data_IF_008053623855
#
_entry.id   IF_008053623855
#
_cell.length_a   1.000
_cell.length_b   1.000
_cell.length_c   1.000
_cell.angle_alpha   90.00
_cell.angle_beta   90.00
_cell.angle_gamma   90.00
#
_symmetry.space_group_name_H-M   'P 1'
#
loop_
_entity.id
_entity.type
_entity.pdbx_description
1 polymer ?
#
# COMPACT_ATOMS: atom_id res chain seq x y z
N UNK A 1 5.54 -5.76 -16.15
CA UNK A 1 7.01 -4.72 -15.44
C UNK A 1 6.95 -3.07 -15.35
N UNK A 2 5.59 -2.80 -14.93
CA UNK A 2 5.66 -1.63 -14.02
C UNK A 2 5.61 -1.76 -12.70
N UNK A 3 5.15 -2.98 -12.02
CA UNK A 3 5.21 -3.02 -10.37
C UNK A 3 6.75 -3.42 -9.96
N UNK A 4 7.38 -4.18 -10.61
CA UNK A 4 8.94 -4.27 -10.42
C UNK A 4 9.87 -3.10 -10.25
N UNK A 5 9.79 -2.18 -11.44
CA UNK A 5 10.65 -0.68 -10.82
C UNK A 5 9.87 -0.07 -9.50
N UNK A 6 8.33 0.13 -9.76
CA UNK A 6 7.64 0.70 -8.34
C UNK A 6 8.62 0.27 -7.01
N UNK A 7 8.50 -1.49 -7.37
CA UNK A 7 9.34 -2.23 -5.82
C UNK A 7 10.14 -1.93 -5.47
N UNK A 8 11.18 -1.67 -6.74
CA UNK A 8 12.62 -1.17 -6.26
C UNK A 8 12.95 0.33 -5.90
N UNK A 9 12.07 0.92 -6.57
CA UNK A 9 12.20 2.16 -5.99
C UNK A 9 11.79 2.62 -4.48
N UNK A 10 11.18 1.95 -4.39
CA UNK A 10 9.97 1.57 -2.86
C UNK A 10 11.00 0.91 -1.64
N UNK A 11 11.67 0.07 -1.80
CA UNK A 11 13.20 -0.23 -1.76
C UNK A 11 14.32 0.13 -1.03
N UNK A 12 14.41 1.30 -2.13
CA UNK A 12 15.53 1.97 -1.99
C UNK A 12 15.24 3.35 -1.23
N UNK A 13 14.06 3.64 -0.47
CA UNK A 13 13.75 4.34 0.50
C UNK A 13 13.76 4.26 2.15
N UNK A 14 15.55 4.71 2.62
CA UNK A 14 15.66 4.27 3.97
C UNK A 14 14.75 5.28 4.83
N UNK A 15 14.51 6.70 4.44
CA UNK A 15 13.90 7.56 5.42
C UNK A 15 12.99 8.22 4.75
N UNK A 16 11.68 7.84 4.99
CA UNK A 16 10.67 8.91 4.94
C UNK A 16 9.08 8.60 4.62
N UNK A 17 8.20 8.68 5.09
CA UNK A 17 6.68 8.83 4.65
C UNK A 17 5.73 9.22 3.36
N UNK A 18 6.97 10.94 3.23
CA UNK A 18 6.47 11.79 2.16
C UNK A 18 7.09 10.81 0.64
N UNK A 19 8.04 9.96 0.54
CA UNK A 19 8.10 9.24 -0.51
C UNK A 19 7.21 8.50 -0.53
N UNK A 20 6.47 7.58 -0.07
CA UNK A 20 5.47 6.35 0.03
C UNK A 20 4.28 7.24 -0.36
N UNK A 21 4.22 8.61 -0.02
CA UNK A 21 3.03 9.25 -0.10
C UNK A 21 2.98 10.09 -1.68
N UNK A 22 3.98 10.13 -2.19
CA UNK A 22 3.96 10.49 -3.43
C UNK A 22 4.07 9.57 -4.60
N UNK A 23 4.67 8.40 -3.85
CA UNK A 23 4.74 6.96 -4.92
C UNK A 23 2.45 6.79 -5.38
N UNK A 24 2.31 6.86 -4.05
CA UNK A 24 0.88 6.41 -4.29
C UNK A 24 0.03 7.06 -4.65
N UNK A 25 0.81 8.60 -5.17
CA UNK A 25 -0.33 9.83 -6.01
C UNK A 25 -0.11 8.88 -7.46
N UNK A 26 1.49 8.86 -7.48
CA UNK A 26 1.73 8.69 -8.85
C UNK A 26 0.68 7.72 -9.28
N UNK A 27 0.85 6.57 -8.56
CA UNK A 27 -0.22 5.69 -8.53
C UNK A 27 -1.41 5.59 -9.26
N UNK A 28 -1.90 6.34 -8.31
CA UNK A 28 -3.40 7.03 -8.47
C UNK A 28 -3.82 7.90 -9.36
N UNK A 29 -2.86 8.63 -10.00
CA UNK A 29 -2.83 9.88 -10.83
C UNK A 29 -2.91 8.87 -12.10
N UNK A 30 -2.18 7.98 -12.42
CA UNK A 30 -1.82 7.12 -13.54
C UNK A 30 -2.50 5.73 -14.06
N UNK A 31 -3.31 5.40 -12.94
CA UNK A 31 -4.56 4.18 -13.21
C UNK A 31 -5.96 4.45 -12.69
N UNK A 32 -6.51 3.31 -13.17
CA UNK A 32 -7.84 3.61 -12.87
C UNK A 32 -8.03 3.03 -11.54
N UNK A 33 -9.16 3.67 -10.56
CA UNK A 33 -9.47 3.14 -9.32
C UNK A 33 -8.87 1.66 -9.10
N UNK A 34 -9.95 0.67 -10.21
CA UNK A 34 -9.83 -0.75 -9.88
C UNK A 34 -8.29 -1.19 -10.28
N UNK A 35 -7.61 -0.49 -10.74
CA UNK A 35 -5.99 -1.23 -11.46
C UNK A 35 -5.00 -0.68 -10.33
N UNK A 36 -5.34 0.52 -9.67
CA UNK A 36 -4.82 1.17 -8.05
C UNK A 36 -5.46 0.01 -6.97
N UNK A 37 -6.60 -0.25 -6.93
CA UNK A 37 -6.96 -1.09 -5.87
C UNK A 37 -6.21 -2.56 -5.68
N UNK A 38 -6.29 -3.06 -6.95
CA UNK A 38 -5.74 -4.27 -7.45
C UNK A 38 -3.76 -4.31 -6.88
N UNK A 39 -3.35 -3.41 -7.47
CA UNK A 39 -1.96 -3.02 -6.76
C UNK A 39 -1.87 -3.04 -5.50
N UNK A 40 -2.33 -2.11 -4.93
CA UNK A 40 -2.57 -1.86 -3.53
C UNK A 40 -2.66 -3.38 -2.39
N UNK A 41 -3.75 -4.03 -3.27
CA UNK A 41 -3.97 -5.72 -2.68
C UNK A 41 -2.96 -6.17 -2.58
N UNK A 42 -2.22 -6.46 -3.65
CA UNK A 42 -1.39 -7.22 -3.87
C UNK A 42 0.10 -6.76 -2.54
N UNK A 43 0.40 -5.37 -2.66
CA UNK A 43 1.41 -5.11 -2.09
C UNK A 43 1.26 -4.86 -0.17
N UNK A 44 -0.19 -5.06 -0.23
CA UNK A 44 -0.50 -5.09 1.37
C UNK A 44 -0.09 -6.58 2.08
N UNK A 45 -0.15 -7.38 1.52
CA UNK A 45 0.74 -8.42 2.12
C UNK A 45 1.98 -8.93 2.09
N UNK A 46 2.81 -7.72 1.71
CA UNK A 46 4.07 -8.09 1.15
C UNK A 46 5.08 -8.28 2.71
N UNK A 47 6.29 -9.03 2.65
CA UNK A 47 7.25 -9.03 3.96
C UNK A 47 7.64 -7.91 4.19
N UNK A 48 8.23 -6.68 3.28
CA UNK A 48 8.61 -5.78 3.70
C UNK A 48 8.26 -4.66 4.29
N UNK A 49 7.86 -3.54 5.01
CA UNK A 49 6.88 -2.68 5.73
C UNK A 49 6.41 -1.66 4.51
N UNK A 50 7.86 -1.23 4.03
CA UNK A 50 7.88 -0.41 2.28
C UNK A 50 6.39 -0.23 1.12
N UNK A 51 6.00 -1.44 0.81
CA UNK A 51 5.32 -2.03 0.21
C UNK A 51 3.96 -1.76 0.81
N UNK A 52 4.02 -2.39 2.60
CA UNK A 52 2.70 -2.47 3.07
C UNK A 52 1.61 -0.88 3.13
N UNK A 53 3.36 0.04 3.37
CA UNK A 53 2.51 1.36 3.42
C UNK A 53 2.16 2.03 2.53
N UNK A 54 2.78 1.65 1.40
CA UNK A 54 1.96 2.10 0.21
C UNK A 54 1.02 1.63 -0.08
N UNK A 55 0.48 0.65 -0.14
CA UNK A 55 -0.54 -0.06 -0.29
C UNK A 55 -1.68 0.46 0.92
N UNK A 56 -1.52 0.65 2.14
CA UNK A 56 -2.21 1.46 2.84
C UNK A 56 -2.42 2.93 2.62
N UNK A 57 -1.40 3.73 1.77
CA UNK A 57 -1.79 4.96 1.51
C UNK A 57 -2.82 5.08 0.47
N UNK A 58 -2.79 3.51 -0.79
CA UNK A 58 -3.50 3.84 -1.81
C UNK A 58 -4.87 3.50 -1.14
N UNK A 59 -4.87 2.62 -0.55
CA UNK A 59 -6.40 1.87 0.07
C UNK A 59 -7.21 3.15 0.73
N UNK A 60 -6.52 4.12 1.22
CA UNK A 60 -7.02 5.03 2.05
C UNK A 60 -7.45 6.12 1.50
N UNK A 61 -7.07 6.44 0.34
CA UNK A 61 -7.17 7.67 -0.59
C UNK A 61 -9.01 7.07 -1.11
N UNK A 62 -8.49 5.57 -1.81
CA UNK A 62 -9.47 5.03 -2.49
C UNK A 62 -10.80 4.64 -1.50
N UNK A 63 -10.28 4.64 -0.50
CA UNK A 63 -11.93 4.37 0.70
C UNK A 63 -12.94 5.68 1.25
N UNK A 64 -12.13 6.69 0.62
CA UNK A 64 -13.24 7.91 0.55
C UNK A 64 -14.19 8.06 -0.46
N UNK A 65 -14.16 7.12 -1.76
CA UNK A 65 -14.75 6.71 -3.04
C UNK A 65 -15.52 5.15 -3.17
N UNK A 66 -14.68 4.52 -2.47
CA UNK A 66 -14.72 2.88 -2.55
C UNK A 66 -14.76 2.10 -1.66
N UNK A 67 -16.27 1.37 -1.64
CA UNK A 67 -16.82 1.07 -0.23
C UNK A 67 -16.02 0.00 0.24
N UNK A 68 -15.21 -0.88 -1.08
CA UNK A 68 -14.32 -2.16 -1.15
C UNK A 68 -13.38 -1.83 -0.31
N UNK A 69 -12.53 -1.00 -0.72
CA UNK A 69 -11.37 -0.30 -0.07
C UNK A 69 -11.49 -0.20 1.05
N UNK A 70 -12.43 0.25 1.56
CA UNK A 70 -12.78 0.86 2.86
C UNK A 70 -12.61 -0.74 3.83
N UNK A 71 -13.85 -1.93 2.89
CA UNK A 71 -14.03 -2.82 3.96
C UNK A 71 -12.77 -3.63 3.95
N UNK A 72 -11.72 -3.48 3.13
CA UNK A 72 -10.35 -4.29 2.77
C UNK A 72 -10.20 -3.92 3.64
N UNK A 73 -9.53 -2.49 4.00
CA UNK A 73 -8.63 -1.78 5.54
C UNK A 73 -9.32 -2.05 7.06
N UNK A 74 -10.91 -2.20 6.61
CA UNK A 74 -11.33 -3.09 7.97
C UNK A 74 -11.41 -4.51 8.14
N UNK A 75 -11.21 -5.49 7.43
CA UNK A 75 -11.19 -6.28 7.28
C UNK A 75 -9.69 -7.09 8.25
N UNK A 76 -8.86 -6.30 7.30
CA UNK A 76 -7.60 -6.54 7.41
C UNK A 76 -6.92 -6.30 8.66
N UNK A 77 -7.93 -5.17 9.38
CA UNK A 77 -7.73 -4.60 10.99
C UNK A 77 -8.06 -5.60 11.79
N UNK A 78 -8.60 -6.70 11.67
CA UNK A 78 -8.97 -8.02 12.75
C UNK A 78 -8.68 -9.49 12.23
N UNK A 79 -8.03 -9.16 10.96
CA UNK A 79 -6.52 -10.53 10.27
C UNK A 79 -5.56 -9.86 11.04
N UNK A 80 -4.76 -9.11 10.80
CA UNK A 80 -3.34 -8.55 11.51
C UNK A 80 -3.34 -8.95 12.81
N UNK A 81 -4.41 -8.74 13.91
CA UNK A 81 -4.44 -8.65 15.48
C UNK A 81 -3.84 -10.32 15.20
N UNK A 82 -3.61 -11.55 14.54
CA UNK A 82 -3.47 -12.50 14.26
C UNK A 82 -1.87 -12.95 14.28
N UNK A 83 -1.38 -11.80 14.00
CA UNK A 83 0.38 -12.08 13.05
C UNK A 83 1.41 -10.69 14.03
N UNK A 84 2.06 -10.90 14.31
CA UNK A 84 3.51 -10.10 15.51
C UNK A 84 3.20 -8.91 14.35
N UNK A 85 2.89 -7.73 14.76
CA UNK A 85 3.67 -6.51 13.66
C UNK A 85 4.56 -5.94 14.21
N UNK A 86 5.48 -6.59 13.79
CA UNK A 86 6.83 -5.58 13.51
C UNK A 86 6.90 -4.06 12.95
N UNK A 87 6.12 -3.41 13.48
CA UNK A 87 6.33 -2.28 12.22
C UNK A 87 7.88 -1.77 12.71
N UNK A 88 8.78 -1.96 12.89
CA UNK A 88 9.79 -1.86 13.32
C UNK A 88 10.84 -2.94 13.44
N UNK A 89 11.38 -3.20 11.62
CA UNK A 89 12.69 -4.60 12.42
C UNK A 89 13.07 -3.54 11.16
N UNK A 90 14.36 -3.50 10.81
CA UNK A 90 15.30 -2.88 9.85
C UNK A 90 15.08 -2.31 8.53
#
# INVERSE_FOLDING_TARGET
METDNVLKRILEIEHGFVHILDAAKEILSSSSEERSFAIASEFFDHEAYQPRMLAIAILGHLAGTNSEALLFLKDTSVRRKKKPMNLFSD
#
